data_IF_913243737857
#
_entry.id   IF_913243737857
#
_cell.length_a   1.000
_cell.length_b   1.000
_cell.length_c   1.000
_cell.angle_alpha   90.00
_cell.angle_beta   90.00
_cell.angle_gamma   90.00
#
_symmetry.space_group_name_H-M   'P 1'
#
loop_
_entity.id
_entity.type
_entity.pdbx_description
1 polymer ?
#
# COMPACT_ATOMS: atom_id res chain seq x y z
N UNK A 1 33.58 -5.04 -9.52
CA UNK A 1 34.26 -3.45 -9.13
C UNK A 1 33.00 -3.17 -8.82
N UNK A 2 32.13 -2.74 -9.65
CA UNK A 2 31.14 -1.87 -9.92
C UNK A 2 29.55 -2.21 -8.84
N UNK A 3 29.52 -3.56 -8.32
CA UNK A 3 28.67 -3.61 -8.24
C UNK A 3 28.20 -3.52 -6.59
N UNK A 4 29.70 -4.18 -5.99
CA UNK A 4 29.79 -3.63 -4.43
C UNK A 4 29.75 -1.85 -3.92
N UNK A 5 29.96 -0.90 -4.79
CA UNK A 5 30.08 0.42 -5.15
C UNK A 5 28.88 1.08 -5.09
N UNK A 6 27.89 -0.19 -6.16
CA UNK A 6 26.50 0.44 -6.49
C UNK A 6 25.47 -0.18 -5.19
N UNK A 7 25.85 -1.08 -4.50
CA UNK A 7 25.03 -1.58 -2.93
C UNK A 7 25.68 -0.56 -2.16
N UNK A 8 26.83 -0.33 -1.99
CA UNK A 8 26.65 0.88 -0.94
C UNK A 8 26.13 1.63 -1.16
N UNK A 9 25.97 2.59 -2.23
CA UNK A 9 25.19 3.70 -2.48
C UNK A 9 24.20 3.21 -2.37
N UNK A 10 23.57 2.37 -2.58
CA UNK A 10 22.03 2.03 -2.32
C UNK A 10 21.20 2.08 -0.98
N UNK A 11 22.07 1.16 -0.16
CA UNK A 11 22.22 0.66 1.20
C UNK A 11 22.18 2.38 2.08
N UNK A 12 22.86 3.15 1.82
CA UNK A 12 22.62 4.43 2.30
C UNK A 12 21.90 5.21 1.66
N UNK A 13 21.78 5.49 0.55
CA UNK A 13 20.47 6.73 -0.09
C UNK A 13 19.27 5.94 0.66
N UNK A 14 19.11 4.31 0.68
CA UNK A 14 17.78 4.13 1.41
C UNK A 14 17.88 4.56 2.71
N UNK A 15 18.48 4.93 3.61
CA UNK A 15 18.85 4.92 4.61
C UNK A 15 18.62 5.97 4.76
N UNK A 16 19.68 7.56 4.62
CA UNK A 16 18.93 8.50 4.39
C UNK A 16 17.81 9.20 3.95
N UNK A 17 16.82 8.14 3.07
CA UNK A 17 15.34 8.78 2.35
C UNK A 17 14.68 8.16 3.64
N UNK A 18 15.11 6.72 4.17
CA UNK A 18 14.03 6.61 5.66
C UNK A 18 14.14 7.79 6.65
N UNK A 19 15.12 8.40 6.59
CA UNK A 19 15.75 9.31 8.28
C UNK A 19 14.30 10.38 7.36
N UNK A 20 13.76 10.68 5.97
CA UNK A 20 13.19 11.64 5.33
C UNK A 20 14.03 13.05 4.98
N UNK A 21 15.15 13.01 4.56
CA UNK A 21 16.50 13.56 3.99
C UNK A 21 15.93 13.54 2.47
N UNK A 22 15.59 15.04 2.00
CA UNK A 22 15.77 15.49 1.08
C UNK A 22 16.70 14.72 -0.40
N UNK A 23 16.43 14.79 -1.37
CA UNK A 23 16.83 13.62 -2.39
C UNK A 23 18.35 14.58 -3.26
N UNK A 24 18.20 15.78 -2.72
CA UNK A 24 19.01 16.82 -3.16
C UNK A 24 20.66 16.49 -1.41
N UNK A 25 19.78 16.37 -0.62
CA UNK A 25 20.87 15.93 0.48
C UNK A 25 21.39 14.93 0.54
N UNK A 26 20.31 13.97 -0.31
CA UNK A 26 21.45 12.45 -0.29
C UNK A 26 21.98 12.20 -1.21
N UNK A 27 21.75 13.40 -2.48
CA UNK A 27 22.70 13.35 -3.51
C UNK A 27 24.27 14.29 -3.19
N UNK A 28 23.99 14.99 -2.53
CA UNK A 28 25.45 15.75 -2.17
C UNK A 28 26.23 15.20 -0.79
N UNK A 29 25.73 13.94 0.26
CA UNK A 29 26.26 12.91 0.78
C UNK A 29 27.13 11.52 -0.31
N UNK A 30 25.86 11.53 -1.04
CA UNK A 30 26.55 10.25 -1.54
C UNK A 30 27.74 10.88 -2.77
N UNK A 31 27.79 11.89 -2.83
CA UNK A 31 28.66 12.76 -3.86
C UNK A 31 29.72 12.82 -2.84
N UNK A 32 30.41 13.23 -1.61
CA UNK A 32 31.02 13.40 -0.71
C UNK A 32 31.57 12.25 -0.79
N UNK A 33 31.11 10.46 -0.87
CA UNK A 33 31.91 9.45 -0.59
C UNK A 33 32.37 8.93 -2.13
N UNK A 34 32.48 9.91 -3.29
CA UNK A 34 33.38 9.49 -4.26
C UNK A 34 32.94 9.03 -5.08
N UNK A 35 31.37 8.64 -5.17
CA UNK A 35 30.34 7.97 -5.86
C UNK A 35 29.80 8.86 -7.37
N UNK A 36 30.46 7.93 -8.24
CA UNK A 36 29.82 8.63 -9.38
C UNK A 36 28.53 9.61 -9.82
N UNK A 37 28.35 10.40 -10.21
CA UNK A 37 27.13 11.23 -10.42
C UNK A 37 25.58 10.47 -11.00
N UNK A 38 26.32 9.92 -11.99
CA UNK A 38 25.71 8.70 -12.64
C UNK A 38 24.94 8.00 -12.00
N UNK A 39 25.31 7.01 -11.11
CA UNK A 39 25.11 6.68 -10.09
C UNK A 39 24.12 6.40 -9.15
N UNK A 40 24.91 7.79 -8.37
CA UNK A 40 23.47 8.52 -8.02
C UNK A 40 22.17 8.79 -8.39
N UNK A 41 22.46 9.16 -9.40
CA UNK A 41 20.65 9.47 -10.15
C UNK A 41 20.21 8.02 -10.19
N UNK A 42 20.95 7.39 -10.76
CA UNK A 42 20.25 5.97 -11.07
C UNK A 42 19.70 5.66 -9.45
N UNK A 43 20.31 4.93 -8.71
CA UNK A 43 19.61 5.19 -7.52
C UNK A 43 18.93 5.65 -6.75
N UNK A 44 18.77 6.97 -6.71
CA UNK A 44 17.42 8.34 -6.07
C UNK A 44 16.58 7.71 -6.91
N UNK A 45 16.37 7.33 -8.45
CA UNK A 45 15.35 7.18 -9.21
C UNK A 45 14.54 5.60 -8.39
N UNK A 46 15.39 4.79 -8.77
CA UNK A 46 14.99 3.36 -8.53
C UNK A 46 14.52 3.45 -7.31
N UNK A 47 15.27 3.90 -6.02
CA UNK A 47 14.51 3.99 -4.96
C UNK A 47 13.42 4.92 -4.73
N UNK A 48 12.85 5.55 -5.35
CA UNK A 48 11.68 6.33 -5.60
C UNK A 48 10.76 5.58 -6.07
N UNK A 49 10.82 5.34 -7.06
CA UNK A 49 10.19 3.85 -8.34
C UNK A 49 9.81 3.22 -7.19
N UNK A 50 10.71 2.41 -6.43
CA UNK A 50 10.60 1.83 -5.15
C UNK A 50 9.38 1.64 -4.01
N UNK A 51 9.40 2.95 -3.63
CA UNK A 51 8.91 3.72 -2.78
C UNK A 51 7.41 3.81 -3.31
N UNK A 52 7.01 4.44 -4.47
CA UNK A 52 5.81 4.06 -4.83
C UNK A 52 5.31 3.13 -5.04
N UNK A 53 5.80 1.96 -6.07
CA UNK A 53 5.62 0.84 -6.37
C UNK A 53 4.96 0.12 -4.65
N UNK A 54 5.93 0.03 -3.55
CA UNK A 54 5.67 -0.31 -2.06
C UNK A 54 4.51 0.85 -1.51
N UNK A 55 3.52 1.64 -1.91
CA UNK A 55 3.33 2.40 -1.26
C UNK A 55 1.93 2.20 -1.61
N UNK A 56 1.59 2.03 -3.24
CA UNK A 56 0.55 1.74 -3.83
C UNK A 56 0.47 0.10 -3.63
N UNK A 57 1.86 -0.53 -3.50
CA UNK A 57 0.97 -2.20 -3.21
C UNK A 57 0.21 -2.21 -1.67
N UNK A 58 1.05 -1.64 -1.30
CA UNK A 58 0.46 -1.33 0.71
C UNK A 58 -0.78 -1.03 0.54
N UNK A 59 -1.61 -0.26 -0.50
CA UNK A 59 -3.06 -0.15 -0.66
C UNK A 59 -3.53 -0.57 -1.34
N UNK A 60 -3.09 -1.58 -2.33
CA UNK A 60 -3.96 -2.77 -2.60
C UNK A 60 -4.65 -4.11 -1.71
N UNK A 61 -4.17 -4.13 -0.61
CA UNK A 61 -4.82 -5.14 -0.37
C UNK A 61 -6.10 -4.14 0.55
N UNK A 62 -6.13 -3.54 1.09
CA UNK A 62 -7.61 -2.83 1.54
C UNK A 62 -8.37 -2.81 0.64
N UNK A 63 -8.56 -2.49 -0.32
CA UNK A 63 -9.66 -2.19 -1.67
C UNK A 63 -10.14 -3.94 -1.80
N UNK A 64 -9.34 -5.19 -2.02
CA UNK A 64 -9.21 -6.48 -2.08
C UNK A 64 -10.08 -6.78 -1.14
N UNK A 65 -10.16 -6.61 0.28
CA UNK A 65 -10.59 -6.97 1.42
C UNK A 65 -11.86 -6.23 1.44
N UNK A 66 -11.68 -5.67 1.29
CA UNK A 66 -13.29 -4.74 1.31
C UNK A 66 -13.99 -4.97 0.11
N UNK A 67 -13.39 -5.22 -0.83
CA UNK A 67 -14.72 -5.94 -2.16
C UNK A 67 -14.93 -7.30 -1.77
N UNK A 68 -14.25 -8.32 -1.45
CA UNK A 68 -14.64 -9.06 -0.77
C UNK A 68 -15.66 -9.89 0.07
N UNK A 69 -15.47 -8.80 1.26
CA UNK A 69 -16.22 -8.09 2.65
C UNK A 69 -17.86 -8.07 2.12
N UNK A 70 -17.91 -7.22 0.74
CA UNK A 70 -18.77 -6.62 -0.23
C UNK A 70 -19.67 -8.31 -0.66
N UNK A 71 -18.74 -8.60 -1.45
CA UNK A 71 -19.30 -10.11 -2.39
C UNK A 71 -20.04 -10.80 -1.54
N UNK A 72 -18.92 -11.29 -0.06
CA UNK A 72 -19.50 -12.25 1.18
C UNK A 72 -21.49 -11.57 1.43
N UNK A 73 -21.25 -10.36 1.53
CA UNK A 73 -22.34 -9.91 2.27
C UNK A 73 -23.73 -10.07 0.82
N UNK A 74 -23.37 -9.77 -0.23
CA UNK A 74 -24.38 -9.73 -1.15
C UNK A 74 -24.73 -11.29 -1.77
N UNK A 75 -23.55 -12.26 -1.41
CA UNK A 75 -24.06 -13.85 -1.40
C UNK A 75 -25.31 -14.20 -0.62
N UNK A 76 -24.62 -14.10 0.55
CA UNK A 76 -25.37 -14.28 2.03
C UNK A 76 -26.79 -14.02 1.97
N UNK A 77 -27.49 -12.15 0.94
CA UNK A 77 -28.26 -11.96 0.61
C UNK A 77 -29.35 -12.57 -0.66
N UNK A 78 -28.48 -13.47 -1.49
CA UNK A 78 -28.79 -14.16 -2.49
C UNK A 78 -29.41 -15.14 -1.93
N UNK A 79 -28.46 -15.67 -0.87
CA UNK A 79 -28.69 -17.24 0.01
C UNK A 79 -30.38 -17.30 0.39
N UNK A 80 -29.99 -16.30 1.49
CA UNK A 80 -31.27 -15.91 2.52
C UNK A 80 -32.21 -15.67 1.29
N UNK A 81 -32.34 -15.20 0.66
CA UNK A 81 -33.82 -14.91 -0.27
C UNK A 81 -34.33 -16.04 -1.21
N UNK A 82 -33.31 -17.20 -1.27
CA UNK A 82 -33.61 -18.71 -1.73
C UNK A 82 -33.61 -19.64 -0.73
N UNK A 83 -33.25 -19.39 0.31
CA UNK A 83 -33.73 -20.15 1.67
C UNK A 83 -35.10 -20.32 2.32
N UNK A 84 -35.32 -18.85 2.87
CA UNK A 84 -36.49 -18.44 2.90
C UNK A 84 -37.36 -17.37 2.75
N UNK A 85 -38.32 -17.88 1.36
CA UNK A 85 -39.23 -16.85 1.04
C UNK A 85 -40.28 -16.71 1.92
N UNK A 86 -40.15 -15.78 2.49
CA UNK A 86 -40.91 -14.18 3.13
C UNK A 86 -40.40 -13.53 4.12
N UNK A 87 -39.43 -14.27 4.69
CA UNK A 87 -38.60 -13.25 6.12
C UNK A 87 -37.64 -11.92 5.23
N UNK A 88 -38.02 -11.14 4.95
CA UNK A 88 -37.55 -10.18 4.07
C UNK A 88 -36.35 -9.58 5.34
N UNK A 89 -36.99 -9.71 6.51
CA UNK A 89 -36.17 -8.79 8.00
C UNK A 89 -35.11 -8.99 8.39
N UNK A 90 -34.80 -10.33 7.62
CA UNK A 90 -33.03 -11.06 8.17
C UNK A 90 -31.91 -10.56 6.64
N UNK A 91 -32.32 -10.27 5.59
CA UNK A 91 -31.16 -10.41 4.95
C UNK A 91 -31.46 -8.32 5.05
N UNK A 92 -32.17 -7.68 5.35
CA UNK A 92 -32.49 -6.29 5.54
C UNK A 92 -31.46 -5.78 6.96
N UNK A 93 -31.45 -6.63 7.72
CA UNK A 93 -30.92 -6.29 8.79
C UNK A 93 -29.32 -6.76 8.65
N UNK A 94 -28.96 -7.74 8.05
CA UNK A 94 -27.71 -7.93 7.72
C UNK A 94 -26.95 -6.87 7.23
N UNK A 95 -27.78 -6.29 5.80
CA UNK A 95 -26.97 -5.60 4.91
C UNK A 95 -27.16 -3.98 5.82
N UNK A 96 -28.08 -3.49 6.56
CA UNK A 96 -28.06 -2.74 7.60
C UNK A 96 -27.09 -2.40 8.61
N UNK A 97 -27.07 -3.97 9.47
CA UNK A 97 -25.86 -4.08 10.06
C UNK A 97 -24.46 -3.83 9.77
N UNK A 98 -24.43 -4.60 8.59
CA UNK A 98 -23.09 -4.02 8.03
C UNK A 98 -22.90 -2.80 7.52
N UNK A 99 -23.63 -1.95 6.72
CA UNK A 99 -23.51 -0.60 6.58
C UNK A 99 -22.65 0.08 8.19
N UNK A 100 -23.58 0.27 9.13
CA UNK A 100 -23.30 0.67 10.41
C UNK A 100 -21.73 0.54 11.10
N UNK A 101 -21.70 -0.44 10.64
CA UNK A 101 -20.88 -1.24 11.55
C UNK A 101 -19.43 -0.35 10.56
N UNK A 102 -18.86 -0.58 8.94
CA UNK A 102 -18.33 -0.05 8.08
C UNK A 102 -18.16 1.35 8.49
N UNK A 103 -19.28 2.54 8.59
CA UNK A 103 -19.27 4.11 9.37
C UNK A 103 -18.52 3.99 10.59
N UNK A 104 -18.65 3.12 11.36
CA UNK A 104 -18.18 3.28 12.47
C UNK A 104 -16.88 2.92 13.00
N UNK A 105 -16.40 2.14 12.11
CA UNK A 105 -14.91 1.12 12.16
C UNK A 105 -13.93 2.09 10.91
N UNK A 106 -14.96 3.15 10.14
CA UNK A 106 -13.84 4.01 9.32
C UNK A 106 -12.83 4.55 9.85
N UNK A 107 -11.72 4.45 9.80
CA UNK A 107 -10.66 5.02 10.20
C UNK A 107 -11.10 6.39 9.74
N UNK A 108 -10.39 7.54 10.56
CA UNK A 108 -10.40 8.85 10.05
C UNK A 108 -9.09 9.15 9.70
#
# INVERSE_FOLDING_TARGET
>A
MDEELKRKAYLQASRLKNEGLDNEVIYARLEKQGIPPELIKQVLTNLTAQKIIDVNSAQKPFFNLALLKIGIGVLLAIVSMVVLPGQVILPIGLIAGGIITAVIKRPR
#
